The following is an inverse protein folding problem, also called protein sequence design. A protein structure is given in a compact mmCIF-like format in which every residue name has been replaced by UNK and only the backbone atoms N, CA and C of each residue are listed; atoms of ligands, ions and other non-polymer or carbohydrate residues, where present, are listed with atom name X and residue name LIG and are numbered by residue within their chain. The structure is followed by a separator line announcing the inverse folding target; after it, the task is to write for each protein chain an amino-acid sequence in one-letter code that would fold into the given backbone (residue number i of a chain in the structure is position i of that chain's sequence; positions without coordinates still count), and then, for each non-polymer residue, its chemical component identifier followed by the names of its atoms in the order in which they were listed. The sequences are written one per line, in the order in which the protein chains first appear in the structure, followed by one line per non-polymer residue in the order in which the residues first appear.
data_IF_155246521164
#
_entry.id   IF_155246521164
#
_cell.length_a   1.000
_cell.length_b   1.000
_cell.length_c   1.000
_cell.angle_alpha   90.00
_cell.angle_beta   90.00
_cell.angle_gamma   90.00
#
_symmetry.space_group_name_H-M   'P 1'
#
loop_
_entity.id
_entity.type
_entity.pdbx_description
1 polymer ?
#
# COMPACT_ATOMS: atom_id res chain seq x y z
N UNK A 1 17.83 10.27 5.44
CA UNK A 1 16.73 11.04 6.18
C UNK A 1 16.09 12.10 5.29
N UNK A 2 15.23 12.21 4.95
CA UNK A 2 14.99 13.83 3.91
C UNK A 2 14.15 14.47 5.17
N UNK A 3 14.61 15.66 4.99
CA UNK A 3 14.09 16.75 5.79
C UNK A 3 13.05 17.85 5.01
N UNK A 4 12.28 18.23 4.94
CA UNK A 4 11.33 19.03 4.23
C UNK A 4 11.35 20.07 5.13
N UNK A 5 12.17 21.15 4.65
CA UNK A 5 12.04 22.57 5.47
C UNK A 5 10.83 23.77 4.75
N UNK A 6 10.07 24.01 5.39
CA UNK A 6 9.12 24.91 4.76
C UNK A 6 8.81 26.14 6.25
N UNK A 7 8.78 28.04 5.21
CA UNK A 7 9.59 28.84 5.79
C UNK A 7 8.81 29.43 6.94
N UNK A 8 9.40 30.08 7.92
CA UNK A 8 9.86 30.76 8.63
C UNK A 8 9.04 31.50 9.28
N UNK A 9 8.76 31.80 10.63
CA UNK A 9 8.86 32.17 12.17
C UNK A 9 7.14 31.97 12.60
N UNK A 10 6.11 32.59 11.88
CA UNK A 10 4.90 32.17 12.07
C UNK A 10 4.35 30.88 12.06
N UNK A 11 4.90 30.07 11.58
CA UNK A 11 5.53 28.45 11.83
C UNK A 11 6.26 27.79 12.79
N UNK A 12 6.77 28.37 13.12
CA UNK A 12 7.32 28.37 13.99
C UNK A 12 7.08 27.82 15.47
N UNK A 13 6.08 28.71 15.88
CA UNK A 13 4.92 28.83 16.93
C UNK A 13 4.37 27.58 16.93
N UNK A 14 3.23 27.11 15.71
CA UNK A 14 3.17 26.09 15.57
C UNK A 14 3.96 24.97 15.06
N UNK A 15 5.29 24.84 15.25
CA UNK A 15 6.20 23.77 14.37
C UNK A 15 6.74 22.42 15.90
N UNK A 16 6.51 22.76 17.13
CA UNK A 16 6.09 22.04 18.32
C UNK A 16 5.48 20.24 17.89
N UNK A 17 4.23 20.86 16.90
CA UNK A 17 3.38 19.51 16.09
C UNK A 17 3.77 18.87 14.92
N UNK A 18 4.73 19.51 14.08
CA UNK A 18 4.91 19.36 12.71
C UNK A 18 6.39 18.78 11.85
N UNK A 19 7.09 18.21 12.71
CA UNK A 19 7.99 17.20 11.89
C UNK A 19 7.50 15.97 12.24
N UNK A 20 6.55 15.46 11.27
CA UNK A 20 6.04 14.17 10.73
C UNK A 20 7.09 13.52 9.78
N UNK A 21 8.15 12.76 10.85
CA UNK A 21 9.16 11.75 10.63
C UNK A 21 8.65 10.69 9.26
N UNK A 22 8.48 10.62 8.68
CA UNK A 22 8.14 9.34 7.59
C UNK A 22 9.44 8.37 7.44
N UNK A 23 9.17 7.20 7.66
CA UNK A 23 10.04 5.95 7.33
C UNK A 23 9.81 5.72 5.88
N UNK A 24 10.81 5.50 5.27
CA UNK A 24 10.74 4.61 3.85
C UNK A 24 11.33 3.30 4.39
N UNK A 25 10.47 2.24 4.45
CA UNK A 25 11.52 1.09 4.00
C UNK A 25 11.52 0.85 2.52
N UNK A 26 12.93 0.18 2.37
CA UNK A 26 13.22 0.05 0.71
C UNK A 26 13.15 -1.38 -0.08
N UNK A 27 12.55 -1.23 -1.10
CA UNK A 27 12.38 -2.66 -1.75
C UNK A 27 12.72 -3.71 -1.23
N UNK A 28 11.93 -4.73 -0.61
CA UNK A 28 12.68 -6.44 -0.72
C UNK A 28 11.82 -7.08 -1.37
N UNK A 29 12.16 -8.44 -1.31
CA UNK A 29 10.90 -9.38 -1.58
C UNK A 29 10.92 -10.12 -0.50
N UNK A 30 9.47 -10.69 -0.41
CA UNK A 30 9.07 -11.21 0.68
C UNK A 30 7.97 -12.71 0.64
N UNK A 31 8.30 -13.62 1.51
CA UNK A 31 6.94 -14.75 1.63
C UNK A 31 5.98 -13.76 1.51
N UNK A 32 4.83 -14.37 1.18
CA UNK A 32 2.93 -14.06 0.75
C UNK A 32 3.14 -13.74 2.39
N UNK A 33 3.32 -14.45 3.06
CA UNK A 33 3.20 -14.35 4.56
C UNK A 33 3.31 -13.73 5.86
N UNK A 34 4.54 -13.60 5.36
CA UNK A 34 5.68 -12.30 6.20
C UNK A 34 5.07 -10.88 5.52
N UNK A 35 4.98 -10.49 4.06
CA UNK A 35 4.23 -9.69 3.80
C UNK A 35 3.13 -8.82 4.27
N UNK A 36 2.42 -9.88 4.32
CA UNK A 36 1.32 -9.35 5.32
C UNK A 36 0.87 -9.45 7.03
N UNK A 37 1.96 -10.02 7.31
CA UNK A 37 2.42 -9.66 9.13
C UNK A 37 3.11 -8.66 9.37
N UNK A 38 3.61 -8.01 8.22
CA UNK A 38 4.41 -6.77 8.64
C UNK A 38 3.43 -5.96 8.18
N UNK A 39 2.18 -5.57 7.23
CA UNK A 39 1.36 -5.16 7.07
C UNK A 39 0.50 -4.71 8.00
N UNK A 40 0.46 -5.81 8.81
CA UNK A 40 -0.63 -5.66 9.79
C UNK A 40 0.12 -5.66 11.35
N UNK A 41 1.30 -5.63 11.51
CA UNK A 41 2.14 -5.20 12.78
C UNK A 41 2.20 -3.81 12.51
N UNK A 42 2.89 -3.15 11.24
CA UNK A 42 2.85 -2.08 11.05
C UNK A 42 1.78 -1.16 11.10
N UNK A 43 0.53 -1.86 10.32
CA UNK A 43 -0.79 -0.52 10.79
C UNK A 43 -1.21 -0.16 12.38
N UNK A 44 -0.77 -1.69 13.01
CA UNK A 44 -0.94 -1.57 14.84
C UNK A 44 -0.38 -0.26 15.24
N UNK A 45 1.02 -0.55 15.01
CA UNK A 45 2.05 -0.41 15.64
C UNK A 45 1.98 1.33 15.41
N UNK A 46 1.70 1.80 13.89
CA UNK A 46 1.95 3.07 13.64
C UNK A 46 0.32 3.87 14.24
N UNK A 47 -0.53 3.19 13.96
CA UNK A 47 -2.18 3.36 14.55
C UNK A 47 -1.87 3.93 16.10
N UNK A 48 -0.98 3.23 16.89
CA UNK A 48 -0.81 3.35 18.24
C UNK A 48 0.22 4.75 18.72
N UNK A 49 0.99 5.14 17.64
CA UNK A 49 1.83 6.19 17.65
C UNK A 49 3.06 5.12 18.22
N UNK A 50 3.21 4.33 17.86
CA UNK A 50 4.44 3.96 18.59
C UNK A 50 5.09 3.59 17.37
N UNK A 51 5.19 3.28 16.39
CA UNK A 51 5.93 4.00 15.01
C UNK A 51 5.31 5.25 14.06
N UNK A 52 6.87 5.67 13.59
CA UNK A 52 6.08 6.82 12.60
C UNK A 52 5.33 6.42 11.04
N UNK A 53 4.49 7.36 10.63
CA UNK A 53 4.01 7.19 9.33
C UNK A 53 4.96 6.28 8.57
N UNK A 54 4.95 5.63 7.72
CA UNK A 54 5.68 4.42 6.90
C UNK A 54 5.46 4.55 5.40
N UNK A 55 5.95 4.53 4.68
CA UNK A 55 6.01 3.99 2.99
C UNK A 55 6.69 2.86 2.87
N UNK A 56 6.44 1.94 2.44
CA UNK A 56 7.09 0.65 2.18
C UNK A 56 6.67 0.01 0.92
N UNK A 57 7.67 -0.29 0.06
CA UNK A 57 7.79 -0.80 -1.17
C UNK A 57 8.52 -2.23 -1.04
N UNK A 58 7.73 -3.21 -1.92
CA UNK A 58 8.19 -4.74 -1.32
C UNK A 58 7.86 -5.26 -2.41
N UNK A 59 8.33 -6.67 -3.02
CA UNK A 59 8.13 -7.86 -4.27
C UNK A 59 7.59 -8.56 -3.40
N UNK A 60 7.31 -9.33 -3.95
CA UNK A 60 6.72 -10.83 -3.48
C UNK A 60 7.44 -12.39 -4.31
N UNK A 61 7.92 -13.02 -3.10
CA UNK A 61 8.73 -14.45 -3.86
C UNK A 61 8.13 -15.40 -2.57
N UNK A 62 7.94 -16.39 -3.19
CA UNK A 62 7.66 -16.91 -4.62
C UNK A 62 6.37 -16.01 -5.49
N UNK A 63 5.54 -15.91 -6.54
CA UNK A 63 4.50 -15.42 -7.15
C UNK A 63 3.54 -15.50 -6.19
N UNK A 64 2.50 -14.79 -5.53
CA UNK A 64 1.25 -14.84 -5.01
C UNK A 64 0.11 -14.47 -5.58
N UNK A 65 -1.09 -15.80 -4.97
CA UNK A 65 -2.11 -15.02 -5.45
C UNK A 65 -2.57 -14.14 -4.01
N UNK A 66 -2.70 -13.25 -4.34
CA UNK A 66 -3.78 -12.72 -2.75
C UNK A 66 -4.79 -12.38 -2.49
N UNK A 67 -5.50 -13.30 -1.93
CA UNK A 67 -7.03 -13.18 -1.58
C UNK A 67 -7.86 -12.35 -1.23
N UNK A 68 -9.24 -11.32 -0.90
CA UNK A 68 -9.76 -10.36 -0.10
C UNK A 68 -10.31 -11.09 1.50
N UNK A 69 -10.17 -10.50 2.05
CA UNK A 69 -11.22 -10.86 3.45
C UNK A 69 -11.82 -11.58 4.05
N UNK A 70 -12.94 -11.32 2.64
CA UNK A 70 -14.13 -12.13 2.75
C UNK A 70 -14.44 -12.55 2.03
N UNK A 71 -13.10 -13.21 1.31
CA UNK A 71 -13.87 -14.27 -0.25
C UNK A 71 -13.71 -15.90 0.65
N UNK A 72 -13.70 -16.56 -0.07
CA UNK A 72 -14.00 -18.29 0.00
C UNK A 72 -12.70 -18.59 -0.78
N UNK A 73 -11.57 -19.06 -0.38
CA UNK A 73 -10.77 -19.56 -1.05
C UNK A 73 -11.09 -20.18 -2.37
N UNK A 74 -11.86 -21.30 -1.99
CA UNK A 74 -11.91 -22.37 -3.21
C UNK A 74 -13.01 -21.29 -3.99
N UNK A 75 -13.61 -20.82 -4.00
CA UNK A 75 -14.59 -20.00 -4.53
C UNK A 75 -13.16 -19.10 -5.80
N UNK A 76 -12.53 -18.74 -5.65
CA UNK A 76 -12.07 -17.03 -5.99
C UNK A 76 -10.40 -17.63 -5.95
N UNK A 77 -9.76 -18.82 -6.44
CA UNK A 77 -8.48 -19.58 -6.33
C UNK A 77 -8.93 -20.35 -6.69
N UNK A 78 -7.71 -21.68 -7.76
CA UNK A 78 -7.68 -23.08 -8.00
C UNK A 78 -6.25 -23.36 -6.98
N UNK A 79 -6.61 -23.68 -5.52
CA UNK A 79 -5.81 -24.08 -4.94
C UNK A 79 -4.75 -24.84 -5.26
N UNK A 80 -5.11 -25.93 -6.23
CA UNK A 80 -4.23 -27.49 -6.46
C UNK A 80 -3.37 -26.56 -7.78
N UNK A 81 -3.60 -26.21 -8.36
CA UNK A 81 -2.94 -25.24 -9.74
C UNK A 81 -1.81 -24.40 -8.96
N UNK A 82 -2.18 -22.97 -7.96
CA UNK A 82 -1.22 -22.79 -7.40
C UNK A 82 0.00 -23.57 -6.73
N UNK A 83 -0.56 -24.66 -5.93
CA UNK A 83 0.29 -25.42 -5.36
C UNK A 83 1.31 -26.45 -6.79
N UNK A 84 0.45 -26.95 -7.80
CA UNK A 84 1.72 -27.10 -8.53
C UNK A 84 2.57 -26.27 -9.13
N UNK A 85 2.53 -25.03 -9.63
CA UNK A 85 3.00 -24.17 -9.74
C UNK A 85 3.75 -23.27 -8.87
N UNK A 86 4.23 -23.90 -7.62
CA UNK A 86 4.46 -23.25 -6.67
C UNK A 86 4.36 -21.54 -6.45
N UNK A 87 3.00 -21.54 -6.82
CA UNK A 87 2.41 -20.22 -6.21
C UNK A 87 2.12 -19.82 -4.37
N UNK A 88 2.04 -19.19 -3.89
CA UNK A 88 2.12 -19.07 -2.61
C UNK A 88 0.43 -18.53 -2.82
N UNK A 89 -0.50 -18.78 -1.80
CA UNK A 89 -1.92 -18.61 -0.82
C UNK A 89 -2.12 -17.49 0.16
N UNK A 90 -2.23 -15.88 -0.64
CA UNK A 90 -2.63 -15.57 1.14
C UNK A 90 -3.86 -14.57 0.86
N UNK A 91 -4.07 -14.50 2.36
CA UNK A 91 -5.67 -14.15 2.96
C UNK A 91 -5.32 -12.95 2.99
N UNK A 92 -5.39 -11.51 2.47
CA UNK A 92 -4.91 -9.68 2.92
C UNK A 92 -5.86 -9.27 3.76
N UNK A 93 -5.79 -8.43 4.48
CA UNK A 93 -6.61 -7.75 5.70
C UNK A 93 -7.39 -7.01 4.97
N UNK A 94 -7.55 -6.34 3.88
CA UNK A 94 -8.63 -5.64 2.59
C UNK A 94 -9.13 -6.89 1.78
N UNK A 95 -10.28 -6.24 1.55
CA UNK A 95 -11.41 -6.38 0.92
C UNK A 95 -11.19 -6.63 -0.56
N UNK A 96 -12.44 -7.06 -1.46
CA UNK A 96 -11.94 -7.24 -2.91
C UNK A 96 -11.65 -8.83 -3.37
N UNK A 97 -11.56 -9.26 -4.63
CA UNK A 97 -11.53 -10.35 -5.17
C UNK A 97 -10.07 -10.70 -5.18
N UNK A 98 -9.52 -11.94 -5.55
CA UNK A 98 -8.17 -12.51 -6.17
C UNK A 98 -7.70 -11.93 -6.57
N UNK A 99 -5.88 -11.37 -6.73
CA UNK A 99 -4.72 -10.66 -7.27
C UNK A 99 -4.06 -11.85 -7.55
N UNK A 100 -3.86 -11.92 -8.62
CA UNK A 100 -1.87 -12.81 -8.93
C UNK A 100 -1.20 -11.24 -8.56
N UNK A 101 -0.30 -11.94 -8.29
CA UNK A 101 1.02 -10.97 -7.91
C UNK A 101 2.38 -11.83 -8.37
N UNK A 102 3.05 -10.96 -9.79
CA UNK A 102 3.80 -11.75 -9.85
C UNK A 102 5.55 -11.67 -9.49
N UNK A 103 6.19 -12.34 -9.41
CA UNK A 103 7.52 -11.78 -8.94
C UNK A 103 8.53 -11.71 -9.41
N UNK A 104 8.77 -11.03 -10.53
CA UNK A 104 9.20 -10.64 -11.28
C UNK A 104 8.47 -9.39 -12.21
N UNK A 105 7.65 -9.04 -12.44
CA UNK A 105 6.40 -7.72 -13.37
C UNK A 105 6.05 -7.01 -11.65
N UNK A 106 5.75 -7.52 -10.65
CA UNK A 106 4.56 -6.93 -9.72
C UNK A 106 6.15 -6.39 -8.90
N UNK A 107 5.52 -4.72 -8.31
CA UNK A 107 6.06 -4.42 -7.10
C UNK A 107 4.87 -3.70 -6.43
N UNK A 108 4.92 -3.44 -5.39
CA UNK A 108 3.62 -3.45 -4.36
C UNK A 108 4.41 -1.90 -3.39
N UNK A 109 3.53 -1.34 -3.34
CA UNK A 109 3.22 -0.34 -2.24
C UNK A 109 2.75 -0.54 -1.08
N UNK A 110 2.98 0.17 0.05
CA UNK A 110 2.42 0.37 1.30
C UNK A 110 2.05 1.48 1.64
N UNK A 111 1.82 2.67 2.38
CA UNK A 111 1.45 3.62 2.98
C UNK A 111 0.84 3.48 4.26
N UNK A 112 1.64 3.97 4.98
CA UNK A 112 0.57 3.50 5.94
C UNK A 112 0.72 5.12 7.48
N UNK A 113 -0.48 5.53 7.34
CA UNK A 113 -0.59 6.75 8.35
C UNK A 113 -1.30 7.08 9.11
N UNK A 114 -1.63 7.51 10.66
CA UNK A 114 -2.75 7.93 10.84
C UNK A 114 -3.35 9.17 10.35
N UNK A 115 -2.77 9.87 9.40
CA UNK A 115 -2.98 11.68 9.08
C UNK A 115 -3.75 11.42 7.50
N UNK A 116 -3.98 9.45 7.31
CA UNK A 116 -4.65 10.07 6.21
C UNK A 116 -6.31 10.19 6.36
N UNK A 117 -7.02 10.79 5.24
CA UNK A 117 -8.47 11.27 5.29
C UNK A 117 -9.17 9.65 5.80
N UNK A 118 -10.07 9.99 6.52
CA UNK A 118 -10.81 8.76 7.16
C UNK A 118 -12.29 8.87 5.95
N UNK A 119 -12.00 9.60 4.68
CA UNK A 119 -13.02 8.90 3.22
C UNK A 119 -12.23 8.36 2.83
N UNK A 120 -12.55 7.25 2.56
CA UNK A 120 -11.72 6.11 1.79
C UNK A 120 -11.28 6.77 0.19
N UNK A 121 -12.42 7.41 -0.68
CA UNK A 121 -12.73 7.96 -1.82
C UNK A 121 -11.47 9.59 -1.73
N UNK A 122 -11.41 9.96 -0.69
CA UNK A 122 -10.43 11.08 -0.67
C UNK A 122 -8.53 10.48 0.24
N UNK A 123 -8.75 9.25 0.48
CA UNK A 123 -7.78 8.43 0.52
C UNK A 123 -6.60 7.89 -0.35
N UNK A 124 -8.00 7.13 -1.83
CA UNK A 124 -7.94 6.98 -2.81
C UNK A 124 -7.24 7.84 -3.79
N UNK A 125 -8.14 9.08 -3.97
CA UNK A 125 -7.68 10.05 -4.58
C UNK A 125 -5.94 10.80 -4.01
N UNK A 126 -5.66 11.02 -3.17
CA UNK A 126 -4.86 11.56 -2.01
C UNK A 126 -2.96 10.57 -2.79
N UNK A 127 -3.75 8.86 -2.18
CA UNK A 127 -2.13 8.36 -2.45
C UNK A 127 -2.17 8.28 -4.31
N UNK A 128 -3.13 7.77 -4.60
CA UNK A 128 -2.92 7.80 -6.43
C UNK A 128 -2.63 9.02 -7.09
N UNK A 129 -2.63 10.13 -6.33
CA UNK A 129 -2.74 11.28 -6.88
C UNK A 129 -0.54 11.41 -6.29
N UNK A 130 -0.70 11.35 -5.41
CA UNK A 130 0.91 11.10 -5.32
C UNK A 130 2.34 9.98 -6.04
N UNK A 131 1.32 9.23 -6.24
CA UNK A 131 1.73 8.35 -7.38
C UNK A 131 2.10 8.12 -8.43
N UNK A 132 0.92 9.09 -9.19
CA UNK A 132 0.70 9.69 -10.79
C UNK A 132 1.79 10.81 -10.82
N UNK A 133 1.82 11.81 -9.74
CA UNK A 133 2.98 12.96 -9.65
C UNK A 133 4.76 12.10 -9.68
N UNK A 134 4.53 11.02 -9.15
CA UNK A 134 6.03 10.21 -9.30
C UNK A 134 6.68 9.87 -10.26
N UNK A 135 5.08 9.29 -11.50
CA UNK A 135 5.65 8.78 -12.70
C UNK A 135 5.27 9.72 -14.10
N UNK A 136 4.82 10.53 -13.57
CA UNK A 136 4.68 12.05 -14.55
C UNK A 136 6.70 12.18 -14.10
N UNK A 137 6.98 12.65 -12.90
CA UNK A 137 8.07 13.15 -12.73
C UNK A 137 9.43 12.02 -13.53
N UNK A 138 9.08 10.66 -13.87
CA UNK A 138 9.76 9.40 -14.74
C UNK A 138 9.45 9.74 -16.27
N UNK A 139 8.34 10.47 -16.62
CA UNK A 139 8.10 10.84 -18.17
C UNK A 139 7.13 9.94 -18.25
N UNK A 140 6.17 9.18 -17.31
CA UNK A 140 4.93 8.01 -17.48
C UNK A 140 3.68 9.49 -17.56
N UNK A 141 3.18 9.31 -18.45
CA UNK A 141 1.60 9.89 -18.54
C UNK A 141 0.67 9.28 -18.03
N UNK A 142 0.20 8.87 -16.17
CA UNK A 142 -0.40 8.54 -15.62
C UNK A 142 -1.79 9.01 -15.49
N UNK A 143 -3.05 8.50 -15.35
CA UNK A 143 -4.07 9.39 -14.93
C UNK A 143 -5.11 8.43 -13.56
N UNK A 144 -5.57 9.10 -13.00
CA UNK A 144 -6.60 8.25 -11.82
C UNK A 144 -7.80 8.10 -12.23
N UNK A 145 -8.17 6.32 -12.29
CA UNK A 145 -9.75 5.78 -12.95
C UNK A 145 -10.49 5.84 -11.45
N UNK A 146 -11.35 6.54 -11.54
CA UNK A 146 -12.15 6.10 -9.83
C UNK A 146 -12.65 4.73 -10.01
N UNK A 147 -12.58 3.87 -9.01
CA UNK A 147 -12.48 4.44 -7.55
C UNK A 147 -10.94 4.69 -7.07
N UNK A 148 -10.16 3.46 -7.10
CA UNK A 148 -8.92 3.52 -6.96
C UNK A 148 -7.67 2.96 -7.78
N UNK A 149 -8.17 2.94 -9.27
CA UNK A 149 -6.82 2.47 -10.15
C UNK A 149 -5.85 3.69 -10.50
N UNK A 150 -5.29 3.49 -11.18
CA UNK A 150 -3.95 4.13 -12.00
C UNK A 150 -4.04 3.61 -13.51
N UNK A 151 -4.00 4.50 -14.51
CA UNK A 151 -4.21 3.75 -15.82
C UNK A 151 -3.56 4.49 -16.50
N UNK A 152 -2.31 3.92 -17.40
CA UNK A 152 -1.41 4.63 -18.51
C UNK A 152 -2.03 4.21 -20.06
N UNK A 153 -2.55 5.13 -21.05
CA UNK A 153 -2.57 4.55 -22.05
C UNK A 153 -4.13 3.94 -21.96
N UNK A 154 -5.00 4.33 -20.82
CA UNK A 154 -5.95 3.78 -20.76
C UNK A 154 -5.93 2.34 -20.50
N UNK A 155 -4.99 1.63 -20.22
CA UNK A 155 -4.94 0.20 -19.44
C UNK A 155 -4.30 0.45 -18.03
N UNK A 156 -5.04 -0.12 -17.46
CA UNK A 156 -4.84 -0.16 -15.45
C UNK A 156 -3.45 -0.68 -15.27
N UNK A 157 -2.32 0.01 -14.80
CA UNK A 157 -1.27 -0.16 -13.77
C UNK A 157 -1.14 -0.37 -13.03
N UNK A 158 -2.13 -0.18 -11.72
CA UNK A 158 -2.09 -0.23 -10.29
C UNK A 158 -3.24 0.08 -10.28
N UNK A 159 -3.51 -0.72 -8.71
CA UNK A 159 -4.50 -0.24 -7.88
C UNK A 159 -4.42 0.08 -6.40
N UNK A 160 -5.21 0.52 -5.90
CA UNK A 160 -4.79 1.09 -4.27
C UNK A 160 -5.94 0.26 -3.87
N UNK A 161 -5.58 -0.01 -2.77
CA UNK A 161 -6.89 -0.69 -1.15
C UNK A 161 -6.53 0.42 0.31
N UNK A 162 -7.69 0.59 0.62
CA UNK A 162 -7.51 0.77 2.11
C UNK A 162 -7.86 -0.69 3.18
N UNK A 163 -6.88 -0.52 4.10
CA UNK A 163 -7.13 -1.59 5.44
C UNK A 163 -8.01 -0.25 6.15
N UNK A 164 -8.68 -0.40 6.37
CA UNK A 164 -9.54 0.41 7.63
C UNK A 164 -9.48 -0.29 8.58
N UNK A 165 -8.60 -0.50 9.82
CA UNK A 165 -9.04 -1.12 10.76
C UNK A 165 -8.93 0.45 12.02
N UNK A 166 -10.17 0.22 11.97
CA UNK A 166 -10.74 0.64 13.23
C UNK A 166 -9.41 -0.15 14.12
N UNK A 167 -8.18 0.53 15.43
CA UNK A 167 -7.88 -0.32 16.11
C UNK A 167 -9.25 -0.57 17.05
N UNK A 168 -9.68 -2.06 16.98
CA UNK A 168 -9.94 -2.45 18.11
C UNK A 168 -8.91 -2.79 18.98
N UNK A 169 -9.27 -1.78 19.98
CA UNK A 169 -8.38 -2.10 21.53
C UNK A 169 -8.93 -3.34 22.04
#
# INVERSE_FOLDING_TARGET
MVIIKVGMQEYLKNLKNFIRMWRVIKPRAYSAYLSQALVETLTEFVGQGKSPSTIRFYEWKPSTVAFGFNERVHEVVNVDECKNLGIDIVRRPSGGGAVYLDEEDCFTYGVISRDLPRSISKSYSLVCGAVIDGLMDLGIEASFRKPNDIVVKGKKISTYRVVNKKIVI
#
